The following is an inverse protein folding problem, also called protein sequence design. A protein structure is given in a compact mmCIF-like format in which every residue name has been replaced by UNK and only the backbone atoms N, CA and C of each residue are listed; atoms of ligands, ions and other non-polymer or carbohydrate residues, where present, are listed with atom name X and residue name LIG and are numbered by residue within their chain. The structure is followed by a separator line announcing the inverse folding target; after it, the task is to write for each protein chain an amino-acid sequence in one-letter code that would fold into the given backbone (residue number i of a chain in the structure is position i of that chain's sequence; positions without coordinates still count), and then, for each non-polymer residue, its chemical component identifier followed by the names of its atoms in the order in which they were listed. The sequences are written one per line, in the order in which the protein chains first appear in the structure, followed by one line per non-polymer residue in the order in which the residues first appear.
data_IF_077591580537
#
_entry.id   IF_077591580537
#
_cell.length_a   1.000
_cell.length_b   1.000
_cell.length_c   1.000
_cell.angle_alpha   90.00
_cell.angle_beta   90.00
_cell.angle_gamma   90.00
#
_symmetry.space_group_name_H-M   'P 1'
#
loop_
_entity.id
_entity.type
_entity.pdbx_description
1 polymer ?
#
# COMPACT_ATOMS: atom_id res chain seq x y z
N UNK A 1 -5.12 -12.36 -11.52
CA UNK A 1 -4.41 -12.43 -12.90
C UNK A 1 -5.22 -13.83 -13.46
N UNK A 2 -5.15 -14.03 -14.70
CA UNK A 2 -6.57 -15.33 -15.01
C UNK A 2 -5.28 -16.79 -14.94
N UNK A 3 -5.88 -17.58 -14.43
CA UNK A 3 -5.01 -19.34 -14.48
C UNK A 3 -4.72 -19.28 -15.96
N UNK A 4 -5.73 -19.13 -17.09
CA UNK A 4 -5.70 -20.00 -18.32
C UNK A 4 -5.24 -18.94 -19.11
N UNK A 5 -3.97 -18.87 -20.39
CA UNK A 5 -3.84 -18.10 -21.19
C UNK A 5 -3.06 -16.55 -20.73
N UNK A 6 -2.94 -16.57 -19.74
CA UNK A 6 -2.29 -15.28 -19.47
C UNK A 6 -0.70 -15.22 -19.30
N UNK A 7 -0.39 -13.96 -19.96
CA UNK A 7 1.30 -13.73 -19.48
C UNK A 7 2.20 -14.81 -18.24
N UNK A 8 1.26 -14.62 -17.42
CA UNK A 8 2.11 -15.77 -16.24
C UNK A 8 1.76 -17.09 -16.90
N UNK A 9 1.05 -17.66 -17.46
CA UNK A 9 0.77 -18.82 -17.81
C UNK A 9 1.74 -19.17 -18.85
N UNK A 10 1.95 -18.77 -19.91
CA UNK A 10 2.89 -18.32 -20.94
C UNK A 10 4.60 -18.38 -20.70
N UNK A 11 4.80 -17.36 -19.62
CA UNK A 11 5.91 -17.02 -19.37
C UNK A 11 6.73 -18.32 -18.27
N UNK A 12 5.64 -18.85 -17.90
CA UNK A 12 5.79 -20.21 -17.26
C UNK A 12 6.24 -21.72 -18.45
N UNK A 13 5.46 -21.35 -19.49
CA UNK A 13 5.87 -22.37 -20.10
C UNK A 13 7.04 -22.54 -21.26
N UNK A 14 7.95 -20.93 -21.35
CA UNK A 14 8.79 -20.74 -21.70
C UNK A 14 10.47 -21.19 -20.80
N UNK A 15 10.03 -20.70 -19.60
CA UNK A 15 11.04 -21.07 -18.75
C UNK A 15 10.46 -21.41 -17.28
N UNK A 16 10.35 -22.52 -16.64
CA UNK A 16 9.72 -22.92 -15.25
C UNK A 16 10.15 -23.02 -14.04
N UNK A 17 11.39 -21.77 -13.98
CA UNK A 17 12.39 -21.21 -13.07
C UNK A 17 11.79 -20.12 -13.29
N UNK A 18 11.51 -19.45 -14.17
CA UNK A 18 11.14 -18.09 -13.63
C UNK A 18 10.34 -17.32 -12.84
N UNK A 19 10.12 -16.52 -11.84
CA UNK A 19 9.68 -16.37 -10.41
C UNK A 19 8.48 -15.02 -10.80
N UNK A 20 7.82 -15.37 -10.66
CA UNK A 20 6.48 -14.27 -11.10
C UNK A 20 5.71 -13.95 -9.39
N UNK A 21 5.86 -12.96 -9.14
CA UNK A 21 5.02 -12.38 -8.05
C UNK A 21 3.39 -11.79 -8.68
N UNK A 22 2.36 -12.50 -7.65
CA UNK A 22 1.45 -11.34 -7.74
C UNK A 22 1.87 -9.76 -7.58
N UNK A 23 0.58 -9.41 -7.17
CA UNK A 23 0.81 -7.57 -6.20
C UNK A 23 0.38 -7.70 -5.14
N UNK A 24 1.06 -7.71 -3.90
CA UNK A 24 0.48 -7.81 -2.74
C UNK A 24 -0.47 -6.43 -2.33
N UNK A 25 0.11 -5.53 -2.51
CA UNK A 25 -0.69 -3.89 -2.37
C UNK A 25 -1.69 -3.81 -3.16
N UNK A 26 -2.01 -4.53 -4.53
CA UNK A 26 -3.50 -4.44 -5.11
C UNK A 26 -4.28 -6.20 -4.43
N UNK A 27 -3.95 -6.99 -3.88
CA UNK A 27 -4.42 -7.64 -3.63
C UNK A 27 -5.04 -7.08 -1.84
N UNK A 28 -4.14 -6.32 -1.60
CA UNK A 28 -4.21 -5.66 0.09
C UNK A 28 -5.51 -4.59 0.13
N UNK A 29 -5.55 -4.09 -1.08
CA UNK A 29 -6.52 -2.98 -1.65
C UNK A 29 -7.88 -3.29 -1.77
N UNK A 30 -7.74 -4.42 -3.10
CA UNK A 30 -9.17 -5.42 -3.74
C UNK A 30 -9.69 -5.82 -2.00
N UNK A 31 -8.85 -6.48 -1.30
CA UNK A 31 -9.06 -7.34 -0.04
C UNK A 31 -10.75 -5.90 0.58
N UNK A 32 -9.80 -4.90 1.37
CA UNK A 32 -9.83 -3.85 2.17
C UNK A 32 -11.84 -3.31 1.58
N UNK A 33 -11.32 -2.99 0.20
CA UNK A 33 -12.33 -2.70 -0.94
C UNK A 33 -13.64 -3.85 -1.20
N UNK A 34 -13.20 -4.75 -0.96
CA UNK A 34 -14.46 -5.95 -0.92
C UNK A 34 -14.94 -6.08 0.53
N UNK A 35 -14.25 -6.01 1.68
CA UNK A 35 -14.48 -6.45 2.54
C UNK A 35 -15.69 -5.08 3.35
N UNK A 36 -15.42 -3.88 3.12
CA UNK A 36 -16.17 -2.92 2.90
C UNK A 36 -17.55 -3.24 2.27
N UNK A 37 -17.08 -3.75 1.08
CA UNK A 37 -18.57 -3.58 0.33
C UNK A 37 -19.75 -4.33 0.97
N UNK A 38 -18.80 -5.71 1.59
CA UNK A 38 -19.67 -6.28 2.30
C UNK A 38 -20.34 -5.76 3.44
N UNK A 39 -19.60 -5.30 4.40
CA UNK A 39 -19.97 -4.56 5.53
C UNK A 39 -21.10 -3.49 5.11
N UNK A 40 -20.93 -2.91 4.34
CA UNK A 40 -21.97 -1.62 3.75
C UNK A 40 -23.44 -2.74 3.36
N UNK A 41 -23.49 -3.89 2.69
CA UNK A 41 -24.62 -4.72 2.61
C UNK A 41 -25.05 -4.91 3.43
N UNK A 42 -24.94 -4.89 4.85
CA UNK A 42 -25.49 -5.58 6.00
C UNK A 42 -26.02 -4.55 6.45
N UNK A 43 -25.10 -3.39 7.10
CA UNK A 43 -25.12 -2.16 7.34
C UNK A 43 -25.78 -1.06 7.05
N UNK A 44 -25.91 -0.66 5.18
CA UNK A 44 -26.25 0.00 4.57
C UNK A 44 -25.38 1.53 4.60
N UNK A 45 -24.10 0.98 5.71
CA UNK A 45 -23.59 2.28 5.39
C UNK A 45 -22.22 2.44 4.46
N UNK A 46 -22.00 2.89 3.36
CA UNK A 46 -20.85 2.63 2.49
C UNK A 46 -20.05 3.63 2.91
N UNK A 47 -18.41 3.40 3.25
CA UNK A 47 -17.66 4.20 3.51
C UNK A 47 -17.23 5.31 2.71
N UNK A 48 -16.80 4.38 1.14
CA UNK A 48 -16.70 5.45 -0.14
C UNK A 48 -17.25 6.43 -0.40
N UNK A 49 -18.44 5.99 -0.59
CA UNK A 49 -19.43 7.38 -0.78
C UNK A 49 -19.65 8.20 0.22
N UNK A 50 -20.09 7.77 1.64
CA UNK A 50 -20.07 8.95 2.22
C UNK A 50 -18.31 9.85 2.50
N UNK A 51 -17.61 9.15 2.15
CA UNK A 51 -16.82 10.32 2.32
C UNK A 51 -16.52 11.14 1.02
N UNK A 52 -16.98 10.51 -0.09
CA UNK A 52 -17.10 11.16 -1.28
C UNK A 52 -18.26 12.43 -1.53
N UNK A 53 -19.31 12.05 -1.12
CA UNK A 53 -20.34 12.74 -0.68
C UNK A 53 -20.07 14.30 0.08
N UNK A 54 -19.46 14.03 0.90
CA UNK A 54 -18.95 14.91 2.54
C UNK A 54 -17.99 16.08 1.65
N UNK A 55 -16.77 15.26 0.24
CA UNK A 55 -15.88 16.24 0.28
C UNK A 55 -16.33 16.90 -0.30
N UNK A 56 -17.57 16.54 -1.41
CA UNK A 56 -17.94 16.98 -2.81
C UNK A 56 -18.98 18.22 -2.52
N UNK A 57 -19.99 17.85 -1.44
CA UNK A 57 -20.74 18.58 -1.02
C UNK A 57 -19.92 19.98 -0.53
N UNK A 58 -18.76 19.99 -0.06
CA UNK A 58 -18.12 21.37 0.46
C UNK A 58 -16.97 21.86 -0.81
N UNK A 59 -16.83 20.84 -1.40
CA UNK A 59 -15.30 21.11 -2.10
C UNK A 59 -15.63 22.63 -2.97
N UNK A 60 -16.62 22.49 -3.87
CA UNK A 60 -16.95 23.19 -4.51
C UNK A 60 -17.76 24.73 -4.30
N UNK A 61 -18.34 25.20 -2.86
CA UNK A 61 -19.07 25.69 -1.94
C UNK A 61 -18.14 26.41 -0.86
N UNK A 62 -17.86 27.90 -1.10
CA UNK A 62 -17.13 28.73 -0.12
C UNK A 62 -18.38 29.37 1.11
N UNK A 63 -19.55 29.36 0.36
CA UNK A 63 -20.83 29.45 1.36
C UNK A 63 -20.88 28.34 2.33
N UNK A 64 -20.82 26.93 1.84
CA UNK A 64 -21.05 26.09 2.69
C UNK A 64 -19.76 25.81 3.77
N UNK A 65 -19.07 25.99 3.20
CA UNK A 65 -17.46 26.08 4.20
C UNK A 65 -17.76 26.55 5.10
N UNK A 66 -17.74 28.06 4.94
CA UNK A 66 -18.29 29.27 6.10
C UNK A 66 -19.14 28.36 6.94
N UNK A 67 -20.37 27.92 6.12
CA UNK A 67 -21.60 27.51 7.33
C UNK A 67 -20.80 26.62 7.83
N UNK A 68 -19.71 25.30 7.54
CA UNK A 68 -19.15 24.18 8.46
C UNK A 68 -18.48 24.66 9.46
N UNK A 69 -17.47 26.09 9.45
CA UNK A 69 -16.97 27.37 9.88
C UNK A 69 -17.92 27.36 11.59
N UNK A 70 -18.95 27.54 11.00
CA UNK A 70 -20.19 28.70 12.05
C UNK A 70 -20.31 27.24 13.19
N UNK A 71 -20.76 25.98 12.07
CA UNK A 71 -21.23 25.28 13.30
C UNK A 71 -20.30 24.47 13.63
N UNK A 72 -18.87 24.29 13.59
CA UNK A 72 -17.47 24.41 14.05
C UNK A 72 -17.15 24.75 15.18
N UNK A 73 -17.70 26.51 15.42
CA UNK A 73 -17.54 27.41 16.63
C UNK A 73 -18.72 26.84 17.17
N UNK A 74 -19.66 27.03 17.10
CA UNK A 74 -20.72 26.14 17.92
C UNK A 74 -20.75 24.87 18.46
N UNK A 75 -20.37 23.90 18.02
CA UNK A 75 -19.92 22.36 18.96
C UNK A 75 -18.33 22.61 19.65
N UNK A 76 -17.94 24.00 19.71
CA UNK A 76 -16.04 23.70 19.77
C UNK A 76 -15.49 22.63 19.77
N UNK A 77 -15.56 23.11 17.84
CA UNK A 77 -14.41 21.86 17.71
C UNK A 77 -13.59 23.06 16.78
N UNK A 78 -12.34 22.27 16.59
CA UNK A 78 -11.72 23.52 15.55
C UNK A 78 -11.49 22.98 14.60
N UNK A 79 -12.27 24.24 13.42
CA UNK A 79 -12.60 23.98 11.96
C UNK A 79 -11.37 23.21 11.24
N UNK A 80 -11.21 22.52 10.34
CA UNK A 80 -10.64 21.83 9.31
C UNK A 80 -10.96 21.91 8.00
N UNK A 81 -10.03 21.94 6.55
CA UNK A 81 -10.96 21.77 5.65
C UNK A 81 -11.37 20.20 5.32
N UNK A 82 -12.33 19.85 5.21
CA UNK A 82 -12.72 18.56 4.41
C UNK A 82 -11.64 17.81 3.40
N UNK A 83 -11.29 16.69 3.53
CA UNK A 83 -10.02 16.21 2.51
C UNK A 83 -10.80 15.26 1.72
N UNK A 84 -10.19 15.55 0.71
CA UNK A 84 -11.37 14.83 -1.07
C UNK A 84 -10.53 13.19 -0.65
N UNK A 85 -11.61 12.47 -1.56
CA UNK A 85 -11.43 11.22 -1.58
C UNK A 85 -11.72 10.69 -2.93
N UNK A 86 -10.89 9.87 -3.37
CA UNK A 86 -10.72 8.88 -4.38
C UNK A 86 -10.86 7.57 -4.10
N UNK A 87 -12.18 7.02 -4.64
CA UNK A 87 -12.51 5.30 -4.42
C UNK A 87 -10.84 4.22 -4.54
N UNK A 88 -10.26 4.94 -5.40
CA UNK A 88 -8.83 4.05 -5.83
C UNK A 88 -7.79 4.01 -4.97
N UNK A 89 -8.09 4.72 -4.03
CA UNK A 89 -7.35 5.11 -3.02
C UNK A 89 -7.31 4.61 -1.50
N UNK A 90 -7.34 3.40 -1.06
CA UNK A 90 -7.53 3.37 0.75
C UNK A 90 -6.58 4.20 1.61
N UNK A 91 -5.36 4.45 1.25
CA UNK A 91 -5.01 5.64 2.00
C UNK A 91 -5.30 6.84 2.29
N UNK A 92 -6.10 7.48 1.40
CA UNK A 92 -6.60 8.62 1.67
C UNK A 92 -8.06 8.27 2.21
N UNK A 93 -8.75 7.38 1.89
CA UNK A 93 -9.87 6.92 3.37
C UNK A 93 -9.96 7.24 4.30
N UNK A 94 -8.58 6.14 5.13
CA UNK A 94 -8.12 6.64 6.39
C UNK A 94 -7.95 8.17 6.64
N UNK A 95 -7.48 8.98 5.57
CA UNK A 95 -6.96 10.69 5.95
C UNK A 95 -8.44 11.39 6.34
N UNK A 96 -9.71 10.91 4.89
CA UNK A 96 -10.78 11.52 5.04
C UNK A 96 -12.01 11.21 5.89
N UNK A 97 -11.16 9.74 6.66
CA UNK A 97 -12.47 8.98 7.98
C UNK A 97 -12.01 10.22 9.02
N UNK A 98 -10.78 9.81 9.21
CA UNK A 98 -10.26 10.59 10.37
C UNK A 98 -10.52 11.92 10.77
N UNK A 99 -10.39 13.16 9.46
CA UNK A 99 -11.05 13.81 8.97
C UNK A 99 -12.38 14.25 9.55
N UNK A 100 -13.12 13.31 8.85
CA UNK A 100 -14.46 13.17 9.13
C UNK A 100 -14.90 13.34 10.55
N UNK A 101 -14.32 11.72 11.38
CA UNK A 101 -14.46 12.09 12.51
C UNK A 101 -14.24 13.17 13.70
N UNK A 102 -12.70 13.93 13.57
CA UNK A 102 -12.47 15.05 14.01
C UNK A 102 -13.76 16.60 14.15
N UNK A 103 -14.29 15.96 12.49
CA UNK A 103 -15.83 17.20 13.00
C UNK A 103 -17.04 16.44 12.96
N UNK A 104 -17.01 15.80 13.37
CA UNK A 104 -18.22 14.67 13.29
C UNK A 104 -19.44 15.44 14.05
N UNK A 105 -19.24 15.80 15.33
CA UNK A 105 -20.53 17.14 16.18
C UNK A 105 -20.48 18.02 14.75
N UNK A 106 -19.69 18.77 14.50
CA UNK A 106 -19.98 19.61 13.77
C UNK A 106 -20.78 19.54 12.32
N UNK A 107 -20.37 18.47 11.79
CA UNK A 107 -21.50 17.68 10.64
C UNK A 107 -22.40 17.37 10.88
N UNK A 108 -22.51 16.75 11.68
CA UNK A 108 -23.74 16.27 12.14
C UNK A 108 -24.77 17.26 12.65
N UNK A 109 -24.64 18.61 13.77
CA UNK A 109 -25.28 19.46 13.78
C UNK A 109 -25.81 20.60 12.23
N UNK A 110 -24.82 20.64 11.17
CA UNK A 110 -24.66 20.96 10.17
C UNK A 110 -26.22 20.29 9.33
N UNK A 111 -25.63 19.08 9.02
CA UNK A 111 -26.55 18.23 8.36
C UNK A 111 -28.06 17.88 8.94
N UNK A 112 -28.40 17.68 10.34
CA UNK A 112 -29.24 17.91 11.03
C UNK A 112 -30.32 19.47 11.18
N UNK A 113 -29.69 20.56 11.19
CA UNK A 113 -30.09 21.45 11.26
C UNK A 113 -30.81 22.16 9.88
N UNK A 114 -29.78 21.65 8.99
CA UNK A 114 -29.87 22.38 7.74
C UNK A 114 -30.87 21.19 6.70
N UNK A 115 -31.53 22.44 5.62
CA UNK A 115 -32.52 21.84 4.74
C UNK A 115 -31.82 21.47 3.69
N UNK A 116 -32.05 20.03 2.56
CA UNK A 116 -31.37 20.46 1.08
C UNK A 116 -32.16 19.44 0.74
N UNK A 117 -32.33 19.89 -0.96
CA UNK A 117 -33.36 19.38 -1.32
C UNK A 117 -32.73 18.11 -2.45
N UNK A 118 -31.09 18.19 -2.54
CA UNK A 118 -29.86 17.63 -3.02
C UNK A 118 -29.94 16.10 -2.98
N UNK A 119 -29.64 15.33 -3.45
CA UNK A 119 -29.59 13.60 -2.73
C UNK A 119 -28.88 13.14 -1.56
N UNK A 120 -27.65 13.71 -2.08
CA UNK A 120 -26.33 14.07 -1.66
C UNK A 120 -26.34 14.28 -0.33
N UNK A 121 -27.50 15.49 0.03
CA UNK A 121 -27.57 16.28 1.40
C UNK A 121 -28.45 15.03 2.50
N UNK A 122 -29.42 14.31 1.40
CA UNK A 122 -30.36 13.49 2.02
C UNK A 122 -29.45 12.35 2.60
N UNK A 123 -28.78 11.78 1.57
CA UNK A 123 -27.62 10.58 1.96
C UNK A 123 -26.62 11.05 3.44
N UNK A 124 -26.23 12.23 3.31
CA UNK A 124 -25.48 12.71 4.45
C UNK A 124 -26.17 12.76 5.02
N UNK A 125 -27.51 13.35 5.59
CA UNK A 125 -28.54 13.47 6.56
C UNK A 125 -28.52 12.27 7.49
N UNK A 126 -29.04 11.44 6.46
CA UNK A 126 -28.94 10.45 7.07
C UNK A 126 -28.19 9.08 7.50
N UNK A 127 -27.13 9.47 6.90
CA UNK A 127 -25.47 8.71 7.24
C UNK A 127 -25.04 8.91 9.00
N UNK A 128 -25.61 10.59 9.00
CA UNK A 128 -24.96 11.23 10.13
C UNK A 128 -26.09 11.44 11.43
N UNK A 129 -27.53 10.99 11.07
CA UNK A 129 -28.48 10.54 12.41
C UNK A 129 -28.20 9.36 12.92
N UNK A 130 -27.83 8.05 12.86
CA UNK A 130 -27.44 6.91 14.02
C UNK A 130 -26.21 7.40 14.34
N UNK A 131 -25.83 6.81 15.04
CA UNK A 131 -24.32 6.33 16.21
C UNK A 131 -23.37 6.25 15.33
N UNK A 132 -22.10 6.43 15.68
CA UNK A 132 -20.88 6.68 14.88
C UNK A 132 -19.95 4.98 15.04
N UNK A 133 -20.75 4.46 15.17
CA UNK A 133 -19.89 2.61 15.25
C UNK A 133 -19.76 2.20 14.15
N UNK A 134 -20.17 2.39 13.20
CA UNK A 134 -19.66 2.20 11.50
C UNK A 134 -18.72 2.70 11.58
N UNK A 135 -18.66 4.11 11.42
CA UNK A 135 -17.24 4.54 11.16
C UNK A 135 -16.05 4.66 12.27
N UNK A 136 -16.44 4.43 13.63
CA UNK A 136 -15.41 4.26 14.40
C UNK A 136 -14.86 2.68 14.33
N UNK A 137 -15.84 1.80 14.02
CA UNK A 137 -15.23 0.44 13.40
C UNK A 137 -13.69 0.50 12.34
N UNK A 138 -14.77 1.25 10.83
CA UNK A 138 -13.58 0.89 9.91
C UNK A 138 -12.53 2.34 10.01
N UNK A 139 -12.71 3.27 10.99
CA UNK A 139 -11.04 3.99 11.54
C UNK A 139 -10.02 2.91 12.41
N UNK A 140 -10.66 2.16 13.19
CA UNK A 140 -10.21 0.66 13.96
C UNK A 140 -9.56 0.14 12.88
N UNK A 141 -9.72 -0.73 11.49
CA UNK A 141 -9.63 -1.10 10.92
C UNK A 141 -8.50 -1.04 9.61
N UNK A 142 -8.45 0.17 9.67
CA UNK A 142 -7.23 0.98 8.61
C UNK A 142 -5.71 0.67 9.26
N UNK A 143 -5.56 0.82 10.75
CA UNK A 143 -3.79 0.50 10.99
C UNK A 143 -3.16 -0.73 10.12
N UNK A 144 -3.56 -2.32 10.34
CA UNK A 144 -3.02 -2.97 10.05
C UNK A 144 -2.93 -3.19 8.45
N UNK A 145 -4.10 -2.76 7.65
CA UNK A 145 -3.98 -2.54 6.26
C UNK A 145 -3.07 -1.34 5.78
N UNK A 146 -3.08 -0.54 6.63
CA UNK A 146 -2.24 0.82 5.83
C UNK A 146 -0.46 0.89 6.47
N UNK A 147 -0.59 -0.16 7.55
CA UNK A 147 0.83 -0.56 8.30
C UNK A 147 1.69 -1.99 6.85
N UNK A 148 0.68 -2.62 6.48
CA UNK A 148 0.87 -3.73 5.57
C UNK A 148 1.30 -3.41 3.92
N UNK A 149 -0.03 -1.79 4.15
CA UNK A 149 0.31 -1.06 2.36
C UNK A 149 1.53 -0.29 2.31
N UNK A 150 1.84 0.41 3.65
CA UNK A 150 3.18 1.26 3.39
C UNK A 150 4.47 0.32 3.21
N UNK A 151 4.15 -0.89 3.67
CA UNK A 151 5.56 -1.88 3.73
C UNK A 151 5.59 -2.21 2.45
N UNK A 152 4.84 -2.77 1.83
CA UNK A 152 4.64 -3.01 0.29
C UNK A 152 4.85 -2.20 -0.91
N UNK A 153 5.02 -0.71 -0.29
CA UNK A 153 4.98 0.21 -1.07
C UNK A 153 6.39 0.98 -1.02
N UNK A 154 7.31 0.30 -0.42
CA UNK A 154 8.74 0.78 -0.21
C UNK A 154 9.63 0.42 -1.39
N UNK A 155 10.43 1.15 -1.76
CA UNK A 155 11.06 0.95 -2.97
C UNK A 155 12.60 0.24 -2.60
N UNK A 156 12.85 0.13 -1.13
CA UNK A 156 13.83 -0.70 -0.64
C UNK A 156 13.67 -2.36 -0.48
N UNK A 157 14.59 -3.38 -1.15
CA UNK A 157 14.33 -4.25 -1.35
C UNK A 157 14.03 -5.28 -0.47
N UNK A 158 13.22 -5.85 0.15
CA UNK A 158 12.63 -5.93 1.78
C UNK A 158 12.15 -7.29 1.40
N UNK A 159 11.68 -7.97 -0.33
CA UNK A 159 11.37 -9.46 0.03
C UNK A 159 11.55 -10.65 0.95
N UNK A 160 12.55 -10.41 1.93
CA UNK A 160 12.78 -10.67 3.14
C UNK A 160 11.78 -11.03 4.53
N UNK A 161 10.93 -10.26 4.20
CA UNK A 161 10.24 -9.42 5.32
C UNK A 161 9.12 -9.77 4.88
N UNK A 162 8.44 -10.23 3.66
CA UNK A 162 6.99 -9.53 3.31
C UNK A 162 5.86 -11.25 3.66
N UNK A 163 6.99 -12.60 4.06
CA UNK A 163 5.55 -13.11 4.31
C UNK A 163 5.58 -12.79 5.66
N UNK A 164 6.34 -12.95 6.24
CA UNK A 164 6.47 -12.10 7.95
C UNK A 164 5.60 -11.13 8.17
N UNK A 165 5.95 -10.29 7.37
CA UNK A 165 4.70 -8.79 7.39
C UNK A 165 3.28 -9.38 7.21
N UNK A 166 3.09 -10.09 6.36
CA UNK A 166 1.13 -10.91 5.71
C UNK A 166 0.99 -11.77 6.83
N UNK A 167 1.70 -12.14 7.25
CA UNK A 167 1.53 -13.22 8.45
C UNK A 167 1.28 -12.60 10.25
N UNK A 168 1.90 -11.09 10.26
CA UNK A 168 1.98 -10.42 10.90
C UNK A 168 0.24 -9.82 10.47
N UNK A 169 0.10 -9.36 10.02
CA UNK A 169 -1.36 -8.58 9.36
C UNK A 169 -2.54 -9.48 9.23
N UNK A 170 -2.41 -10.58 9.07
CA UNK A 170 -3.00 -12.16 9.61
C UNK A 170 -3.95 -12.33 10.89
N UNK A 171 -2.47 -12.09 11.45
CA UNK A 171 -2.68 -12.31 13.06
C UNK A 171 -3.22 -11.14 13.77
N UNK A 172 -3.02 -9.80 13.13
CA UNK A 172 -4.09 -8.88 13.60
C UNK A 172 -5.63 -9.03 13.40
N UNK A 173 -5.45 -9.24 12.18
CA UNK A 173 -7.14 -9.17 11.69
C UNK A 173 -7.93 -10.68 12.25
N UNK A 174 -7.06 -11.62 12.55
CA UNK A 174 -7.86 -12.91 12.62
C UNK A 174 -8.01 -13.25 14.41
N UNK A 175 -6.60 -12.34 15.03
CA UNK A 175 -6.36 -12.62 16.36
C UNK A 175 -5.62 -13.93 16.50
N UNK A 176 -5.47 -14.64 17.51
CA UNK A 176 -4.14 -15.84 17.95
C UNK A 176 -4.47 -16.80 17.54
N UNK A 177 -5.94 -17.19 17.10
CA UNK A 177 -5.60 -18.53 16.58
C UNK A 177 -6.70 -18.88 15.12
N UNK A 178 -5.90 -18.98 14.06
CA UNK A 178 -6.43 -19.26 12.45
C UNK A 178 -6.95 -20.48 12.40
N UNK A 179 -7.26 -21.23 13.60
CA UNK A 179 -8.25 -22.32 12.92
C UNK A 179 -9.79 -22.99 13.13
N UNK A 180 -10.13 -21.49 13.63
CA UNK A 180 -11.79 -22.06 13.78
C UNK A 180 -12.48 -20.69 13.72
N UNK A 181 -12.46 -19.86 12.42
CA UNK A 181 -12.87 -18.43 12.14
C UNK A 181 -14.40 -18.59 12.51
N UNK A 182 -15.34 -19.69 12.39
CA UNK A 182 -16.70 -19.66 12.39
C UNK A 182 -17.32 -19.63 13.83
N UNK A 183 -16.41 -20.19 15.16
CA UNK A 183 -17.08 -20.39 16.21
C UNK A 183 -16.33 -19.11 17.06
N UNK A 184 -15.06 -18.58 16.45
CA UNK A 184 -14.67 -17.48 17.52
C UNK A 184 -15.44 -16.25 17.10
N UNK A 185 -15.87 -16.01 16.00
CA UNK A 185 -16.45 -15.02 15.62
C UNK A 185 -17.84 -14.54 16.76
N UNK A 186 -18.15 -15.73 17.04
CA UNK A 186 -19.50 -15.51 18.34
C UNK A 186 -19.58 -15.47 19.29
N UNK A 187 -18.45 -15.17 19.92
CA UNK A 187 -18.07 -14.91 21.03
C UNK A 187 -17.43 -13.43 21.74
N UNK A 188 -16.60 -12.95 20.87
CA UNK A 188 -15.79 -12.09 21.10
C UNK A 188 -15.05 -11.15 19.83
N UNK A 189 -16.19 -10.49 18.67
CA UNK A 189 -15.47 -10.29 17.45
C UNK A 189 -14.84 -8.43 17.93
N UNK A 190 -13.20 -8.36 17.46
CA UNK A 190 -12.65 -7.78 17.99
C UNK A 190 -12.92 -6.05 17.19
N UNK A 191 -14.06 -5.20 17.70
CA UNK A 191 -14.39 -3.92 16.95
C UNK A 191 -13.44 -2.74 17.47
N UNK A 192 -12.63 -3.02 18.24
CA UNK A 192 -11.92 -1.72 18.59
C UNK A 192 -12.27 -1.37 20.22
N UNK A 193 -11.63 -1.11 21.14
CA UNK A 193 -11.74 -0.25 22.27
C UNK A 193 -13.14 0.86 22.74
N UNK A 194 -12.75 1.96 21.82
CA UNK A 194 -13.05 2.58 21.43
C UNK A 194 -14.92 2.72 21.21
N UNK A 195 -14.45 2.16 19.83
CA UNK A 195 -16.25 1.36 19.17
C UNK A 195 -17.34 0.82 20.22
N UNK A 196 -16.64 -0.24 20.97
CA UNK A 196 -16.85 -0.96 22.08
C UNK A 196 -17.66 -0.13 23.36
N UNK A 197 -16.96 0.77 23.64
CA UNK A 197 -17.09 1.82 24.52
C UNK A 197 -18.26 2.70 24.11
N UNK A 198 -18.33 3.20 22.92
CA UNK A 198 -19.57 3.67 22.58
C UNK A 198 -20.66 2.75 21.99
N UNK A 199 -20.37 2.06 21.72
CA UNK A 199 -21.61 0.81 21.57
C UNK A 199 -22.53 0.47 23.30
N UNK A 200 -21.58 0.38 24.10
CA UNK A 200 -21.94 -0.25 25.59
C UNK A 200 -22.61 1.24 25.84
N UNK A 201 -21.97 2.61 25.80
CA UNK A 201 -23.31 3.73 26.00
C UNK A 201 -24.41 3.57 25.55
N UNK A 202 -24.46 3.74 24.53
CA UNK A 202 -25.34 3.84 23.22
C UNK A 202 -26.69 3.32 23.94
N UNK A 203 -26.26 1.41 23.66
CA UNK A 203 -27.29 0.88 24.39
C UNK A 203 -27.41 0.74 25.99
N UNK A 204 -26.91 1.47 26.88
CA UNK A 204 -27.25 2.10 28.41
C UNK A 204 -28.16 3.20 28.26
N UNK A 205 -27.49 4.19 27.17
CA UNK A 205 -28.36 5.06 26.97
C UNK A 205 -30.20 4.38 26.58
N UNK A 206 -30.49 3.88 25.75
CA UNK A 206 -31.24 3.82 25.08
C UNK A 206 -30.98 4.51 23.41
N UNK A 207 -30.00 4.85 23.28
CA UNK A 207 -29.91 5.80 21.97
C UNK A 207 -29.74 4.49 20.94
N UNK A 208 -29.10 3.37 21.35
CA UNK A 208 -29.04 2.37 20.40
C UNK A 208 -29.82 0.98 20.50
N UNK A 209 -30.73 0.98 19.62
CA UNK A 209 -31.39 -0.46 19.28
C UNK A 209 -30.63 -1.91 19.08
N UNK A 210 -31.47 -2.59 19.89
CA UNK A 210 -31.17 -4.18 19.36
C UNK A 210 -30.99 -4.36 17.70
N UNK A 211 -31.63 -3.75 17.20
CA UNK A 211 -31.40 -4.41 15.78
C UNK A 211 -31.06 -3.76 15.07
N UNK A 212 -30.23 -2.22 15.16
CA UNK A 212 -29.23 -1.50 14.80
C UNK A 212 -27.72 -2.33 15.17
N UNK A 213 -27.91 -2.36 16.65
CA UNK A 213 -26.65 -3.41 17.11
C UNK A 213 -26.22 -4.64 16.11
N UNK A 214 -27.47 -5.55 16.25
CA UNK A 214 -27.43 -6.78 15.56
C UNK A 214 -26.75 -6.38 13.92
N UNK A 215 -27.31 -5.88 13.14
CA UNK A 215 -27.10 -5.47 12.08
C UNK A 215 -25.17 -4.90 12.04
N UNK A 216 -24.73 -3.85 12.75
CA UNK A 216 -23.70 -3.55 13.14
C UNK A 216 -22.63 -4.69 13.29
N UNK A 217 -23.01 -5.90 14.15
CA UNK A 217 -22.30 -7.12 14.24
C UNK A 217 -22.19 -7.95 13.21
N UNK A 218 -23.38 -7.84 12.38
CA UNK A 218 -23.74 -8.87 11.27
C UNK A 218 -22.66 -7.98 10.16
N UNK A 219 -22.79 -6.76 9.89
CA UNK A 219 -21.54 -6.16 8.92
C UNK A 219 -20.14 -6.36 9.47
N UNK A 220 -19.59 -6.40 10.67
CA UNK A 220 -18.67 -6.43 11.31
C UNK A 220 -17.94 -8.01 10.65
N UNK A 221 -18.95 -8.85 11.42
CA UNK A 221 -18.87 -9.84 10.65
C UNK A 221 -18.48 -10.46 9.24
N UNK A 222 -19.32 -10.02 8.45
CA UNK A 222 -19.25 -10.23 7.18
C UNK A 222 -18.13 -9.37 6.30
N UNK A 223 -17.56 -8.33 6.82
CA UNK A 223 -16.39 -7.64 6.38
C UNK A 223 -14.98 -8.54 7.27
N UNK A 224 -14.91 -9.63 8.19
CA UNK A 224 -14.03 -10.42 8.69
C UNK A 224 -13.83 -11.38 7.45
N UNK A 225 -15.39 -12.36 7.35
CA UNK A 225 -15.14 -13.56 6.28
C UNK A 225 -14.61 -12.94 5.53
N UNK A 226 -14.92 -12.01 4.80
CA UNK A 226 -14.46 -11.52 3.17
C UNK A 226 -12.99 -11.46 3.18
N UNK A 227 -12.71 -10.59 4.06
CA UNK A 227 -11.40 -10.21 4.42
C UNK A 227 -10.45 -11.38 4.36
N UNK A 228 -10.81 -12.83 5.46
CA UNK A 228 -10.33 -13.53 5.57
C UNK A 228 -10.15 -15.14 4.10
N UNK A 229 -11.20 -14.95 3.46
CA UNK A 229 -11.39 -15.31 2.26
C UNK A 229 -10.57 -15.11 1.03
N UNK A 230 -10.67 -13.92 1.22
CA UNK A 230 -9.90 -13.21 0.05
C UNK A 230 -8.48 -13.17 0.31
N UNK A 231 -7.63 -13.25 1.19
CA UNK A 231 -6.56 -13.81 2.18
C UNK A 231 -5.97 -14.45 1.26
N UNK A 232 -6.60 -15.64 1.87
CA UNK A 232 -6.46 -17.08 1.92
C UNK A 232 -6.37 -17.59 0.13
N UNK A 233 -7.23 -16.80 -0.68
CA UNK A 233 -7.10 -17.10 -1.84
C UNK A 233 -6.23 -16.46 -2.53
N UNK A 234 -5.88 -15.05 -2.31
CA UNK A 234 -4.79 -14.46 -3.12
C UNK A 234 -3.32 -14.12 -2.81
N UNK A 235 -3.30 -14.05 -1.22
CA UNK A 235 -2.12 -13.56 -0.82
C UNK A 235 -1.06 -14.39 -0.92
N UNK A 236 0.28 -15.02 -1.50
CA UNK A 236 1.04 -15.80 -1.24
C UNK A 236 1.99 -16.15 -0.34
N UNK A 237 0.74 -16.75 0.47
CA UNK A 237 1.12 -17.42 1.96
C UNK A 237 1.87 -18.42 1.88
N UNK A 238 1.44 -19.49 0.90
CA UNK A 238 2.50 -19.98 0.48
C UNK A 238 3.68 -20.68 -0.22
N UNK A 239 3.95 -19.16 -0.82
CA UNK A 239 5.15 -19.50 -1.78
C UNK A 239 6.42 -19.42 -1.25
N UNK A 240 7.40 -20.39 -1.97
CA UNK A 240 8.28 -20.85 -1.53
C UNK A 240 9.66 -20.39 -2.06
N UNK A 241 9.63 -19.31 -2.57
CA UNK A 241 10.46 -18.03 -2.49
C UNK A 241 10.48 -17.54 -1.26
N UNK A 242 9.26 -16.80 -0.89
CA UNK A 242 8.93 -15.87 0.37
C UNK A 242 9.40 -17.05 2.04
N UNK A 243 9.05 -18.32 1.46
CA UNK A 243 9.63 -18.90 2.63
C UNK A 243 11.02 -19.08 2.96
N UNK A 244 11.74 -18.94 1.86
CA UNK A 244 13.45 -19.40 1.93
C UNK A 244 13.66 -18.38 1.79
N UNK A 245 13.36 -16.52 1.49
CA UNK A 245 14.62 -15.73 1.31
C UNK A 245 14.67 -14.80 2.74
N UNK A 246 14.35 -15.65 3.97
CA UNK A 246 14.18 -15.12 5.45
C UNK A 246 16.09 -15.42 5.55
N UNK A 247 16.94 -16.14 4.57
CA UNK A 247 17.88 -16.81 5.00
C UNK A 247 18.91 -15.48 5.06
N UNK A 248 18.47 -14.77 4.15
CA UNK A 248 19.23 -13.48 3.63
C UNK A 248 19.34 -12.44 4.80
N UNK A 249 18.15 -12.26 5.53
CA UNK A 249 17.89 -11.25 6.56
C UNK A 249 18.73 -11.00 7.66
N UNK A 250 19.26 -10.31 7.96
CA UNK A 250 20.05 -9.80 8.97
C UNK A 250 19.59 -10.12 10.48
N UNK A 251 18.78 -10.09 11.05
CA UNK A 251 17.46 -10.21 11.96
C UNK A 251 17.37 -12.02 12.33
N UNK A 252 16.91 -12.10 10.95
CA UNK A 252 16.41 -13.44 10.94
C UNK A 252 17.86 -14.67 10.61
N UNK A 253 18.86 -14.24 10.74
CA UNK A 253 19.43 -15.18 10.52
C UNK A 253 19.87 -16.61 11.18
N UNK A 254 20.37 -16.03 12.55
CA UNK A 254 19.65 -17.15 13.32
C UNK A 254 18.85 -18.34 13.74
N UNK A 255 17.73 -18.23 13.21
CA UNK A 255 16.79 -19.06 12.80
C UNK A 255 16.57 -19.01 11.70
N UNK A 256 17.52 -19.24 10.46
CA UNK A 256 17.40 -19.02 8.97
C UNK A 256 18.40 -20.85 8.86
N UNK A 257 17.56 -21.51 7.80
CA UNK A 257 18.04 -22.94 7.93
C UNK A 257 19.16 -22.93 6.54
N UNK A 258 20.28 -23.33 6.36
CA UNK A 258 21.66 -23.92 5.03
C UNK A 258 20.64 -24.17 3.75
N UNK A 259 19.01 -25.21 4.48
CA UNK A 259 18.62 -25.56 3.40
C UNK A 259 17.43 -24.93 2.52
N UNK A 260 17.42 -23.47 3.14
CA UNK A 260 16.55 -22.18 2.04
C UNK A 260 17.61 -21.34 1.61
N UNK A 261 18.53 -21.27 1.71
CA UNK A 261 20.33 -21.29 0.72
C UNK A 261 20.16 -21.96 -0.45
N UNK A 262 20.03 -23.48 -0.16
CA UNK A 262 20.06 -24.73 -0.93
C UNK A 262 18.90 -24.49 -1.89
N UNK A 263 17.26 -24.02 -1.47
CA UNK A 263 16.22 -23.68 -2.60
C UNK A 263 16.84 -22.61 -3.52
N UNK A 264 17.42 -21.93 -3.11
CA UNK A 264 17.98 -20.43 -4.48
C UNK A 264 18.90 -21.08 -5.38
N UNK A 265 19.88 -21.90 -4.87
CA UNK A 265 21.28 -22.41 -5.43
C UNK A 265 20.34 -23.46 -6.27
N UNK A 266 19.20 -24.42 -6.46
CA UNK A 266 18.90 -25.44 -7.17
C UNK A 266 18.32 -24.76 -8.14
N UNK A 267 17.04 -23.37 -7.33
CA UNK A 267 16.48 -22.96 -8.31
C UNK A 267 16.86 -22.28 -9.01
N UNK A 268 17.90 -21.26 -9.07
CA UNK A 268 18.70 -20.80 -10.11
C UNK A 268 19.39 -20.82 -10.65
N UNK A 269 20.46 -22.56 -10.31
CA UNK A 269 21.26 -23.04 -10.91
C UNK A 269 22.60 -22.39 -10.94
N UNK A 270 22.60 -21.35 -9.60
CA UNK A 270 23.72 -20.72 -8.99
C UNK A 270 24.67 -21.77 -9.09
N UNK A 271 26.34 -21.94 -9.71
CA UNK A 271 27.21 -23.28 -9.02
C UNK A 271 27.72 -23.46 -8.03
N UNK A 272 27.71 -24.72 -7.62
CA UNK A 272 27.67 -25.32 -6.61
C UNK A 272 28.40 -24.85 -6.48
N UNK A 273 29.24 -24.02 -5.26
CA UNK A 273 30.83 -24.17 -4.20
C UNK A 273 30.01 -24.16 -2.71
N UNK A 274 31.26 -24.58 -1.93
CA UNK A 274 30.87 -24.89 -0.40
C UNK A 274 30.23 -23.42 0.07
N UNK A 275 29.08 -23.44 0.05
CA UNK A 275 27.83 -22.73 0.67
C UNK A 275 27.92 -22.64 2.15
N UNK A 276 27.95 -24.29 2.70
CA UNK A 276 27.33 -24.01 3.72
C UNK A 276 28.53 -23.36 4.56
N UNK A 277 29.63 -23.43 4.36
CA UNK A 277 30.67 -22.76 5.59
C UNK A 277 30.26 -21.38 5.43
N UNK A 278 30.37 -20.71 4.42
CA UNK A 278 29.77 -19.25 3.97
C UNK A 278 28.08 -18.63 4.90
N UNK A 279 27.76 -19.68 4.92
CA UNK A 279 26.46 -19.59 5.96
C UNK A 279 26.68 -19.90 7.14
N UNK A 280 27.21 -20.46 7.55
CA UNK A 280 27.13 -20.91 9.24
C UNK A 280 28.12 -19.69 9.46
N UNK A 281 29.60 -19.09 8.99
CA UNK A 281 30.07 -17.83 8.98
C UNK A 281 29.34 -16.89 9.26
N UNK A 282 28.39 -16.79 8.20
CA UNK A 282 27.59 -15.29 8.31
C UNK A 282 26.27 -15.44 9.42
N UNK A 283 25.94 -16.75 9.86
CA UNK A 283 24.74 -16.36 11.36
C UNK A 283 25.86 -16.43 12.35
N UNK A 284 27.19 -16.78 12.83
CA UNK A 284 27.90 -16.72 13.98
C UNK A 284 28.66 -14.82 13.68
N UNK A 285 28.34 -14.31 12.47
CA UNK A 285 28.95 -12.95 12.65
C UNK A 285 28.38 -12.20 14.00
N UNK A 286 28.96 -11.46 14.16
CA UNK A 286 28.72 -10.67 15.87
C UNK A 286 28.13 -9.59 14.87
N UNK A 287 27.05 -9.18 15.83
CA UNK A 287 26.07 -8.02 15.29
C UNK A 287 26.73 -6.83 15.96
N UNK A 288 27.65 -5.87 14.88
CA UNK A 288 28.04 -5.18 15.48
C UNK A 288 27.13 -3.88 15.06
N UNK A 289 26.86 -2.68 16.06
CA UNK A 289 25.84 -2.08 16.24
C UNK A 289 24.30 -2.05 17.00
N UNK A 290 23.33 -1.12 16.70
CA UNK A 290 22.19 -0.92 17.52
C UNK A 290 21.07 -2.26 16.91
N UNK A 291 20.51 -2.76 17.57
CA UNK A 291 19.31 -3.56 16.91
C UNK A 291 18.29 -2.41 16.04
N UNK A 292 17.85 -2.33 14.97
CA UNK A 292 17.03 -1.62 13.88
C UNK A 292 16.19 -3.30 14.06
N UNK A 293 14.69 -2.50 14.00
CA UNK A 293 13.72 -3.00 13.57
C UNK A 293 13.77 -3.44 11.99
N UNK A 294 14.21 -2.64 11.18
CA UNK A 294 14.35 -3.50 9.97
C UNK A 294 15.74 -2.88 9.26
N UNK A 295 16.91 -3.73 8.86
CA UNK A 295 17.95 -3.11 7.99
C UNK A 295 17.44 -3.32 6.97
N UNK A 296 18.45 -2.31 5.96
CA UNK A 296 18.83 -2.03 4.57
C UNK A 296 19.59 -3.16 3.58
N UNK A 297 18.85 -4.60 3.22
CA UNK A 297 19.77 -5.42 3.02
C UNK A 297 21.02 -5.48 1.57
N UNK A 298 20.10 -4.82 1.15
CA UNK A 298 21.35 -4.38 0.12
C UNK A 298 22.79 -3.46 0.01
N UNK A 299 22.43 -2.94 1.48
CA UNK A 299 23.18 -2.03 1.74
C UNK A 299 24.31 -3.18 2.80
N UNK A 300 23.73 -4.29 3.64
CA UNK A 300 24.01 -4.80 4.38
C UNK A 300 25.06 -5.61 3.19
N UNK A 301 24.25 -6.58 2.30
CA UNK A 301 25.30 -7.50 1.72
C UNK A 301 26.10 -7.01 0.22
N UNK A 302 25.65 -5.29 0.18
CA UNK A 302 26.62 -4.53 -0.61
C UNK A 302 28.08 -4.45 0.16
N UNK A 303 28.22 -4.29 1.46
CA UNK A 303 29.23 -4.43 2.30
C UNK A 303 29.67 -5.75 2.81
N UNK A 304 28.73 -6.86 3.41
CA UNK A 304 29.62 -8.12 3.01
C UNK A 304 30.29 -9.16 1.82
N UNK A 305 29.47 -8.58 0.97
CA UNK A 305 30.34 -9.02 -0.60
C UNK A 305 31.65 -7.94 -0.80
N UNK A 306 31.90 -7.14 -0.20
CA UNK A 306 33.49 -6.75 -0.15
C UNK A 306 34.85 -7.04 0.34
N UNK A 307 33.73 -8.23 2.00
CA UNK A 307 34.48 -8.44 2.96
C UNK A 307 35.40 -9.44 2.03
N UNK A 308 36.73 -9.31 3.07
CA UNK A 308 38.06 -10.51 2.78
C UNK A 308 37.75 -12.06 3.90
N UNK A 309 37.99 -12.87 3.49
CA UNK A 309 38.14 -13.94 4.34
C UNK A 309 39.19 -13.86 5.84
N UNK A 310 39.91 -13.10 5.47
CA UNK A 310 41.29 -12.44 5.95
C UNK A 310 42.26 -11.84 5.53
N UNK A 311 42.85 -10.81 6.84
CA UNK A 311 43.83 -9.86 6.00
C UNK A 311 44.51 -9.72 5.35
N UNK A 312 44.85 -11.42 5.22
CA UNK A 312 45.85 -11.94 4.43
C UNK A 312 46.05 -12.29 3.22
N UNK A 313 44.64 -12.28 2.89
CA UNK A 313 43.78 -13.00 1.72
C UNK A 313 43.64 -11.94 1.01
N UNK A 314 43.33 -11.99 -0.58
CA UNK A 314 42.44 -11.41 -1.75
C UNK A 314 41.23 -12.32 -1.48
N UNK A 315 41.13 -13.49 -1.29
CA UNK A 315 40.04 -14.36 -1.51
C UNK A 315 38.69 -13.49 -0.78
N UNK A 316 37.41 -13.28 -1.53
CA UNK A 316 35.93 -12.34 -0.88
C UNK A 316 35.63 -13.90 0.28
N UNK A 317 35.43 -13.28 1.26
CA UNK A 317 34.37 -14.00 3.05
C UNK A 317 33.24 -15.07 2.20
N UNK A 318 32.40 -14.00 1.10
CA UNK A 318 31.33 -14.57 0.60
C UNK A 318 30.85 -14.89 -0.59
N UNK A 319 31.98 -15.44 -1.77
CA UNK A 319 31.31 -15.41 -3.10
C UNK A 319 30.08 -16.42 -3.55
N UNK A 320 29.78 -17.05 -2.91
CA UNK A 320 28.56 -17.82 -3.06
C UNK A 320 27.13 -17.47 -2.89
N UNK A 321 27.36 -17.15 -1.16
CA UNK A 321 26.09 -16.51 -0.32
C UNK A 321 25.41 -15.21 -0.63
N UNK A 322 27.03 -13.88 -1.22
CA UNK A 322 27.06 -12.97 -2.21
C UNK A 322 25.94 -13.26 -3.05
N UNK A 323 26.05 -13.98 -3.88
CA UNK A 323 25.28 -14.17 -5.58
C UNK A 323 24.00 -14.24 -4.75
N UNK A 324 23.88 -15.28 -4.13
CA UNK A 324 22.33 -15.40 -3.49
C UNK A 324 21.49 -14.36 -3.11
N UNK A 325 22.44 -13.96 -1.81
CA UNK A 325 21.50 -12.71 -1.51
C UNK A 325 21.34 -11.65 -2.50
N UNK A 326 22.32 -11.19 -3.76
CA UNK A 326 21.79 -10.25 -4.78
C UNK A 326 20.98 -10.96 -5.46
N UNK A 327 20.69 -12.53 -5.70
CA UNK A 327 19.84 -12.59 -6.38
C UNK A 327 18.65 -12.71 -6.11
N UNK A 328 18.21 -12.70 -4.30
CA UNK A 328 16.87 -12.91 -4.05
C UNK A 328 16.60 -11.14 -3.81
N UNK A 329 17.69 -10.55 -3.75
CA UNK A 329 17.00 -9.03 -3.23
C UNK A 329 16.71 -8.35 -4.87
N UNK A 330 17.02 -9.02 -6.32
CA UNK A 330 16.95 -8.70 -7.07
C UNK A 330 15.50 -9.09 -7.57
N UNK A 331 15.07 -10.14 -7.01
CA UNK A 331 13.32 -10.71 -7.28
C UNK A 331 12.48 -9.00 -6.74
N UNK A 332 11.25 -9.33 -8.14
CA UNK A 332 10.17 -8.80 -8.45
C UNK A 332 9.27 -9.18 -6.78
N UNK A 333 9.50 -8.41 -6.30
CA UNK A 333 8.75 -8.57 -5.07
C UNK A 333 8.04 -7.04 -4.72
N UNK A 334 7.72 -5.89 -5.35
CA UNK A 334 7.05 -4.59 -5.73
C UNK A 334 6.91 -4.13 -7.34
N UNK A 335 5.82 -3.82 -7.62
CA UNK A 335 5.44 -3.10 -8.92
C UNK A 335 5.43 -1.45 -8.52
N UNK A 336 5.47 -1.01 -6.86
CA UNK A 336 5.23 0.45 -7.09
C UNK A 336 5.74 1.22 -7.97
N UNK A 337 7.17 1.36 -8.02
CA UNK A 337 7.82 1.51 -9.55
C UNK A 337 7.52 1.47 -10.46
N UNK A 338 7.13 0.55 -10.93
CA UNK A 338 6.87 0.09 -12.60
C UNK A 338 5.45 0.49 -12.71
N UNK A 339 4.57 0.66 -11.40
CA UNK A 339 3.53 1.60 -11.58
C UNK A 339 3.46 3.00 -11.53
N UNK A 340 4.48 3.36 -10.84
CA UNK A 340 4.73 5.12 -10.72
C UNK A 340 5.46 5.54 -11.95
N UNK A 341 5.94 4.68 -12.73
CA UNK A 341 6.47 5.00 -14.09
C UNK A 341 5.19 4.59 -14.75
N UNK A 342 4.65 3.78 -14.89
CA UNK A 342 3.10 4.08 -15.65
C UNK A 342 2.14 5.04 -15.55
N UNK A 343 2.36 5.71 -13.99
CA UNK A 343 1.48 6.88 -13.89
C UNK A 343 2.28 7.85 -14.12
N UNK A 344 3.27 7.99 -14.58
CA UNK A 344 3.95 9.37 -14.98
C UNK A 344 3.93 9.35 -16.80
N UNK A 345 4.08 8.15 -17.22
CA UNK A 345 3.94 7.98 -18.40
C UNK A 345 1.78 8.62 -18.55
N UNK A 346 1.32 8.30 -18.09
CA UNK A 346 0.06 8.65 -18.34
C UNK A 346 -0.42 9.56 -17.94
N UNK A 347 0.34 10.33 -17.10
CA UNK A 347 0.16 12.12 -16.39
C UNK A 347 0.86 12.70 -17.72
N UNK A 348 2.05 12.23 -18.46
CA UNK A 348 2.74 12.89 -19.57
C UNK A 348 1.05 13.11 -21.20
N UNK A 349 0.62 12.30 -20.89
CA UNK A 349 -0.55 12.26 -21.80
C UNK A 349 -2.00 13.29 -21.28
N UNK A 350 -1.62 14.56 -22.02
CA UNK A 350 -2.98 15.61 -21.95
C UNK A 350 -4.05 15.46 -22.65
N UNK A 351 -5.11 16.22 -23.03
CA UNK A 351 -6.10 16.70 -23.88
C UNK A 351 -5.31 16.85 -25.31
N UNK A 352 -4.35 17.65 -25.03
CA UNK A 352 -3.49 18.33 -25.72
C UNK A 352 -2.11 17.57 -26.72
N UNK A 353 -2.07 16.58 -25.90
CA UNK A 353 -1.34 15.67 -26.16
C UNK A 353 -1.48 14.31 -25.62
N UNK A 354 -2.70 13.35 -26.67
CA UNK A 354 -2.90 12.20 -26.60
C UNK A 354 -1.99 10.98 -26.71
N UNK A 355 -0.98 11.83 -27.68
CA UNK A 355 -0.13 10.39 -28.28
C UNK A 355 1.27 10.93 -27.59
N UNK A 356 1.71 9.79 -27.53
CA UNK A 356 3.58 10.20 -27.17
C UNK A 356 4.29 9.16 -28.47
N UNK A 357 5.01 9.64 -28.65
CA UNK A 357 6.44 8.82 -29.83
C UNK A 357 7.05 8.01 -28.55
N UNK A 358 7.24 6.49 -29.02
CA UNK A 358 8.44 5.21 -28.33
C UNK A 358 9.35 6.08 -28.25
N UNK A 359 9.88 6.92 -29.03
CA UNK A 359 11.35 7.33 -28.88
C UNK A 359 11.40 8.60 -27.93
N UNK A 360 10.41 9.38 -28.09
CA UNK A 360 10.81 10.89 -26.68
C UNK A 360 10.36 10.44 -25.53
N UNK A 361 9.26 9.13 -25.30
CA UNK A 361 8.62 8.51 -23.95
C UNK A 361 10.21 8.43 -22.80
N UNK A 362 10.85 7.82 -22.98
CA UNK A 362 11.96 7.15 -22.04
C UNK A 362 12.56 8.58 -22.09
N UNK A 363 12.80 9.31 -22.49
CA UNK A 363 13.70 10.53 -22.36
C UNK A 363 13.18 11.86 -21.31
N UNK A 364 11.70 11.89 -21.76
CA UNK A 364 10.99 12.34 -20.61
C UNK A 364 10.77 11.73 -19.45
N UNK A 365 10.74 10.52 -19.29
CA UNK A 365 10.73 10.02 -17.87
C UNK A 365 12.15 10.11 -17.50
N UNK A 366 13.06 9.74 -18.30
CA UNK A 366 14.38 10.14 -17.91
C UNK A 366 14.48 11.25 -17.02
N UNK A 367 14.32 12.62 -17.11
CA UNK A 367 14.18 13.74 -16.68
C UNK A 367 13.31 13.90 -15.81
N UNK A 368 12.30 12.95 -15.89
CA UNK A 368 11.50 13.55 -14.60
C UNK A 368 11.69 12.18 -13.26
N UNK A 369 12.16 11.40 -13.63
CA UNK A 369 13.45 10.70 -12.55
C UNK A 369 14.52 11.01 -11.76
N UNK A 370 14.93 11.85 -12.56
CA UNK A 370 16.63 11.51 -12.36
C UNK A 370 15.85 13.07 -11.56
N UNK A 371 14.99 13.71 -11.44
CA UNK A 371 14.91 14.96 -10.09
C UNK A 371 13.25 14.28 -9.69
N UNK A 372 12.97 13.60 -8.84
CA UNK A 372 12.26 13.91 -7.77
C UNK A 372 11.91 14.97 -7.30
N UNK A 373 10.46 15.25 -7.23
CA UNK A 373 9.60 16.72 -6.80
C UNK A 373 10.26 16.85 -5.22
N UNK A 374 10.57 16.29 -4.70
CA UNK A 374 11.07 16.22 -3.18
C UNK A 374 12.35 16.49 -2.50
N UNK A 375 13.15 16.80 -4.36
CA UNK A 375 14.73 17.01 -4.40
C UNK A 375 15.24 18.66 -4.68
N UNK A 376 13.98 19.29 -5.78
CA UNK A 376 14.34 20.35 -5.92
C UNK A 376 13.15 20.42 -6.96
N UNK A 377 12.63 21.90 -6.86
CA UNK A 377 11.13 22.24 -7.52
C UNK A 377 12.05 22.29 -8.64
N UNK A 378 10.83 22.55 -10.42
CA UNK A 378 11.15 22.27 -11.02
C UNK A 378 11.62 23.80 -11.74
N UNK A 379 11.40 24.94 -10.95
CA UNK A 379 11.92 25.95 -11.47
C UNK A 379 13.31 26.39 -11.25
N UNK A 380 13.94 25.34 -9.68
CA UNK A 380 15.26 25.75 -9.86
C UNK A 380 16.44 24.92 -10.51
N UNK A 381 15.57 23.93 -11.87
CA UNK A 381 16.64 23.69 -13.04
C UNK A 381 17.15 24.12 -13.97
N UNK A 382 18.36 24.98 -14.03
CA UNK A 382 19.49 25.19 -14.92
C UNK A 382 19.84 23.69 -15.99
N UNK A 383 19.14 23.58 -17.05
CA UNK A 383 19.67 22.32 -17.71
C UNK A 383 20.94 22.89 -17.83
N UNK A 384 22.31 21.91 -17.98
CA UNK A 384 23.66 22.00 -18.83
C UNK A 384 23.64 22.66 -20.13
N UNK A 385 24.39 23.84 -19.61
CA UNK A 385 24.63 24.73 -21.49
C UNK A 385 25.00 23.83 -22.54
N UNK A 386 25.77 22.36 -22.40
CA UNK A 386 25.62 21.58 -23.64
C UNK A 386 24.22 21.04 -23.78
N UNK A 387 22.76 20.72 -23.31
CA UNK A 387 21.75 20.57 -23.24
C UNK A 387 21.11 21.59 -24.07
N UNK A 388 21.18 22.75 -23.74
CA UNK A 388 20.28 23.77 -24.53
C UNK A 388 21.48 24.05 -25.62
N UNK A 389 22.34 24.15 -25.83
CA UNK A 389 22.59 24.29 -27.24
C UNK A 389 22.07 23.45 -27.97
N UNK A 390 22.35 22.15 -27.42
CA UNK A 390 22.53 20.95 -28.80
C UNK A 390 20.19 20.94 -28.90
N UNK A 391 19.60 21.58 -27.66
CA UNK A 391 18.29 21.74 -28.20
C UNK A 391 17.32 22.27 -29.05
N UNK A 392 18.66 24.03 -28.84
CA UNK A 392 18.20 25.04 -29.59
C UNK A 392 18.47 24.62 -31.37
N UNK A 393 19.55 23.60 -31.70
CA UNK A 393 19.85 23.13 -33.00
C UNK A 393 18.98 22.80 -33.12
N UNK A 394 18.21 21.24 -32.49
CA UNK A 394 17.31 20.77 -32.98
C UNK A 394 15.90 20.68 -33.38
N UNK A 395 15.37 22.50 -32.41
CA UNK A 395 14.81 23.32 -32.39
C UNK A 395 14.42 24.01 -33.50
N UNK A 396 15.65 24.49 -33.86
CA UNK A 396 15.64 25.29 -35.05
C UNK A 396 15.34 24.44 -36.26
N UNK A 397 16.08 22.82 -36.64
CA UNK A 397 15.88 22.19 -37.72
C UNK A 397 14.27 21.51 -37.75
N UNK A 398 13.91 21.48 -36.89
CA UNK A 398 12.16 21.25 -37.33
C UNK A 398 11.79 22.13 -37.21
N UNK A 399 11.41 23.13 -36.83
CA UNK A 399 10.51 24.46 -36.98
C UNK A 399 10.98 24.88 -38.21
N UNK A 400 12.06 24.90 -38.94
CA UNK A 400 12.59 25.02 -40.82
C UNK A 400 11.80 23.84 -41.52
N UNK A 401 12.03 22.36 -40.85
CA UNK A 401 11.34 21.44 -41.91
C UNK A 401 9.76 21.39 -41.77
N UNK A 402 9.10 22.13 -40.89
CA UNK A 402 7.52 22.20 -40.67
C UNK A 402 7.26 23.68 -40.95
N UNK A 403 7.82 24.28 -41.10
CA UNK A 403 7.47 25.61 -41.69
C UNK A 403 6.72 25.68 -43.36
N UNK A 404 7.00 24.56 -43.88
CA UNK A 404 6.62 24.24 -45.29
C UNK A 404 5.23 23.81 -45.73
N UNK A 405 4.62 23.67 -43.98
CA UNK A 405 3.03 22.49 -44.62
C UNK A 405 2.20 23.70 -43.82
N UNK A 406 2.40 24.91 -44.16
CA UNK A 406 1.42 26.22 -43.55
C UNK A 406 1.30 27.11 -45.09
N UNK A 407 1.35 26.84 -46.36
CA UNK A 407 0.86 27.42 -47.46
C UNK A 407 0.06 26.38 -48.13
#
# INVERSE_FOLDING_TARGET
MGKHNSLMSRAKEKNKDIYICGIPCHITHDMASKASAEFAQETGFDLDDFCIDVSYWFVKSTKRKAGLEEYCQFCDQDYKPVIDHVSIRWLSLEMATNRILQLHRSLRSYFLSETGSQASFKHLRKALAPSDEDLMFLQHIFPPFINLKKLLQREEPLIYLHLQEMQKFLKKILGTDQRNLDKQLDAHIFIGSITRATLTKGMNNGDSDEISVNKFFDGVHAFYVKTCAYVMENLPLDDKVLHNDPCIGYTQRLHAHFTQVQYFVQRFVLKKRRSCDEFLDYQIMRADGQEELFYRMHVIWGYLTTMKKSASTSLPRFPCLGKVAKLILTLPHFNADAERVFSLVRQNKTTFRDSLSLEGTPQLLTVKMARPESDSSCYRFEPPKVVITASKKVTWEHNKKHHEVSK
#
